data_IF_874849360960
#
_entry.id   IF_874849360960
#
_cell.length_a   1.000
_cell.length_b   1.000
_cell.length_c   1.000
_cell.angle_alpha   90.00
_cell.angle_beta   90.00
_cell.angle_gamma   90.00
#
_symmetry.space_group_name_H-M   'P 1'
#
loop_
_entity.id
_entity.type
_entity.pdbx_description
1 polymer ?
#
# COMPACT_ATOMS: atom_id res chain seq x y z
N UNK A 1 -59.91 55.45 -30.62
CA UNK A 1 -59.45 54.25 -30.13
C UNK A 1 -58.86 53.45 -30.89
N UNK A 2 -57.33 53.34 -30.53
CA UNK A 2 -56.20 52.40 -31.10
C UNK A 2 -55.07 51.83 -30.04
N UNK A 3 -55.82 50.52 -30.24
CA UNK A 3 -54.93 49.57 -29.61
C UNK A 3 -53.52 49.19 -29.59
N UNK A 4 -52.56 49.05 -29.00
CA UNK A 4 -51.32 48.87 -28.93
C UNK A 4 -51.05 47.94 -28.44
N UNK A 5 -50.91 46.32 -28.95
CA UNK A 5 -50.26 45.60 -28.70
C UNK A 5 -48.88 45.27 -28.53
N UNK A 6 -48.28 45.42 -27.22
CA UNK A 6 -46.97 44.93 -27.02
C UNK A 6 -46.58 43.71 -26.77
N UNK A 7 -45.66 43.23 -28.36
CA UNK A 7 -44.60 42.48 -28.12
C UNK A 7 -44.07 41.79 -26.92
N UNK A 8 -43.98 41.09 -25.74
CA UNK A 8 -42.97 40.95 -25.02
C UNK A 8 -41.98 39.92 -25.85
N UNK A 9 -40.95 40.09 -26.02
CA UNK A 9 -39.59 39.28 -26.87
C UNK A 9 -39.11 38.37 -25.52
N UNK A 10 -39.49 36.81 -25.14
CA UNK A 10 -38.75 36.19 -24.04
C UNK A 10 -37.60 35.85 -24.10
N UNK A 11 -36.58 36.78 -23.99
CA UNK A 11 -34.61 35.86 -24.01
C UNK A 11 -34.85 35.05 -23.38
N UNK A 12 -34.82 33.65 -23.89
CA UNK A 12 -34.30 32.46 -22.70
C UNK A 12 -32.67 32.19 -23.06
N UNK A 13 -31.88 32.69 -21.90
CA UNK A 13 -30.35 32.33 -21.63
C UNK A 13 -30.35 30.88 -21.32
N UNK A 14 -29.58 30.30 -22.64
CA UNK A 14 -29.35 28.95 -22.86
C UNK A 14 -27.79 29.14 -21.62
N UNK A 15 -28.26 28.32 -20.13
CA UNK A 15 -26.54 28.31 -19.37
C UNK A 15 -26.24 26.65 -19.68
N UNK A 16 -25.55 26.65 -20.76
CA UNK A 16 -24.71 25.49 -21.06
C UNK A 16 -23.88 25.02 -19.98
N UNK A 17 -24.30 24.06 -19.17
CA UNK A 17 -23.41 23.65 -17.78
C UNK A 17 -22.43 23.46 -18.37
N UNK A 18 -21.02 23.57 -18.84
CA UNK A 18 -19.92 23.06 -18.89
C UNK A 18 -19.73 21.96 -17.79
N UNK A 19 -20.08 20.80 -18.03
CA UNK A 19 -19.38 19.69 -17.08
C UNK A 19 -17.99 19.29 -17.24
N UNK A 20 -16.77 20.15 -16.56
CA UNK A 20 -15.53 19.82 -16.97
C UNK A 20 -15.19 18.46 -16.84
N UNK A 21 -15.14 17.72 -17.82
CA UNK A 21 -14.77 16.25 -17.77
C UNK A 21 -13.56 15.82 -16.73
N UNK A 22 -13.47 15.19 -16.45
CA UNK A 22 -12.80 14.54 -14.79
C UNK A 22 -11.19 14.27 -16.34
N UNK A 23 -9.76 14.99 -16.06
CA UNK A 23 -9.08 14.82 -16.59
C UNK A 23 -8.86 13.05 -16.82
N UNK A 24 -8.61 12.29 -17.76
CA UNK A 24 -8.18 10.85 -17.78
C UNK A 24 -7.18 10.56 -17.25
N UNK A 25 -6.84 9.60 -16.13
CA UNK A 25 -5.62 9.18 -15.27
C UNK A 25 -4.78 8.35 -16.54
N UNK A 26 -3.85 8.15 -17.16
CA UNK A 26 -2.42 7.75 -17.68
C UNK A 26 -2.16 6.42 -16.79
N UNK A 27 -1.78 5.39 -17.35
CA UNK A 27 -1.18 4.22 -16.34
C UNK A 27 0.45 3.94 -17.52
N UNK A 28 1.43 4.13 -16.73
CA UNK A 28 2.79 3.53 -17.36
C UNK A 28 3.07 2.48 -16.39
N UNK A 29 3.76 1.42 -16.72
CA UNK A 29 4.24 -0.05 -16.18
C UNK A 29 5.71 0.52 -16.53
N UNK A 30 6.41 0.36 -15.22
CA UNK A 30 7.82 0.61 -15.52
C UNK A 30 8.74 -0.77 -15.14
N UNK A 31 9.84 -0.99 -15.06
CA UNK A 31 10.91 -2.53 -14.51
C UNK A 31 12.16 -1.23 -14.35
N UNK A 32 12.06 -1.60 -13.13
CA UNK A 32 12.82 -1.10 -12.20
C UNK A 32 14.15 -2.29 -11.81
N UNK A 33 15.55 -2.10 -12.84
CA UNK A 33 16.33 -2.92 -12.24
C UNK A 33 17.57 -2.67 -10.87
N UNK A 34 17.31 -3.44 -10.22
CA UNK A 34 18.14 -3.89 -8.75
C UNK A 34 18.99 -5.00 -8.30
N UNK A 35 20.04 -4.67 -8.13
CA UNK A 35 20.88 -5.63 -7.94
C UNK A 35 20.67 -6.45 -6.25
N UNK A 36 20.32 -7.55 -7.30
CA UNK A 36 19.10 -8.27 -5.43
C UNK A 36 20.15 -8.71 -4.04
N UNK A 37 19.48 -8.36 -3.07
CA UNK A 37 20.09 -8.25 -1.53
C UNK A 37 19.47 -9.93 -0.92
N UNK A 38 18.08 -10.19 -1.95
CA UNK A 38 17.80 -11.50 -1.45
C UNK A 38 18.45 -12.95 -1.78
N UNK A 39 19.22 -13.51 -0.46
CA UNK A 39 20.05 -14.19 -0.80
C UNK A 39 19.52 -15.41 -1.60
N UNK A 40 18.67 -16.38 -2.21
CA UNK A 40 18.33 -16.85 -3.56
C UNK A 40 19.12 -16.30 -4.70
N UNK A 41 19.09 -14.61 -4.53
CA UNK A 41 19.30 -14.21 -5.93
C UNK A 41 20.45 -12.92 -6.01
N UNK A 42 21.35 -13.19 -4.70
CA UNK A 42 22.08 -12.25 -4.35
C UNK A 42 23.21 -12.29 -5.26
N UNK A 43 23.37 -10.96 -5.49
CA UNK A 43 24.45 -10.39 -6.69
C UNK A 43 23.51 -10.51 -8.51
N UNK A 44 22.78 -11.18 -8.22
CA UNK A 44 22.05 -11.04 -9.69
C UNK A 44 21.18 -9.48 -9.69
N UNK A 45 20.75 -9.41 -10.93
CA UNK A 45 20.30 -7.72 -11.79
C UNK A 45 18.81 -8.28 -11.93
N UNK A 46 18.07 -8.20 -10.89
CA UNK A 46 16.10 -8.40 -11.59
C UNK A 46 15.50 -7.30 -11.71
N UNK A 47 14.65 -7.38 -11.49
CA UNK A 47 13.36 -6.54 -12.35
C UNK A 47 12.69 -6.62 -11.35
N UNK A 48 12.29 -5.12 -10.78
CA UNK A 48 11.42 -4.96 -9.69
C UNK A 48 9.91 -4.15 -10.57
N UNK A 49 8.90 -4.99 -10.37
CA UNK A 49 7.43 -3.88 -11.18
C UNK A 49 6.63 -2.50 -10.79
N UNK A 50 6.52 -1.22 -11.25
CA UNK A 50 5.95 0.00 -10.50
C UNK A 50 5.25 0.16 -11.56
N UNK A 51 4.06 0.50 -10.61
CA UNK A 51 2.57 0.97 -11.72
C UNK A 51 2.69 2.51 -11.62
N UNK A 52 2.92 3.32 -12.33
CA UNK A 52 2.71 4.94 -12.76
C UNK A 52 1.39 4.89 -12.63
N UNK A 53 0.51 6.42 -11.73
CA UNK A 53 -0.42 6.74 -12.15
C UNK A 53 -0.65 7.83 -12.13
N UNK A 54 -0.97 8.45 -13.35
CA UNK A 54 -0.76 10.43 -13.57
C UNK A 54 -2.17 11.18 -14.00
N UNK A 55 -2.65 11.99 -13.98
CA UNK A 55 -3.49 13.03 -14.89
C UNK A 55 -2.58 13.12 -16.42
N UNK A 56 -3.30 12.78 -17.46
CA UNK A 56 -2.90 13.64 -19.11
C UNK A 56 -2.89 14.91 -19.10
N UNK A 57 -3.49 15.35 -18.19
CA UNK A 57 -3.17 17.13 -17.94
C UNK A 57 -1.90 17.65 -17.68
N UNK A 58 -1.31 16.47 -16.94
CA UNK A 58 -0.04 16.90 -15.56
C UNK A 58 1.36 17.01 -16.81
N UNK A 59 2.10 17.96 -16.37
CA UNK A 59 3.84 17.93 -17.14
C UNK A 59 4.56 17.17 -16.06
N UNK A 60 3.89 15.99 -16.02
CA UNK A 60 5.50 15.11 -15.02
C UNK A 60 6.42 15.01 -15.28
N UNK A 61 7.42 16.04 -16.40
CA UNK A 61 8.43 16.31 -16.13
C UNK A 61 8.98 17.93 -15.77
N UNK A 62 7.94 18.18 -14.89
CA UNK A 62 8.60 19.45 -14.46
C UNK A 62 7.03 19.73 -13.14
N UNK A 63 7.33 18.17 -12.42
CA UNK A 63 6.53 18.18 -11.35
C UNK A 63 7.24 18.98 -10.38
N UNK A 64 6.15 18.97 -9.22
CA UNK A 64 6.76 19.43 -8.14
C UNK A 64 6.98 18.75 -6.45
N UNK A 65 8.26 18.47 -6.39
CA UNK A 65 8.83 17.48 -5.65
C UNK A 65 7.52 16.52 -4.84
N UNK A 66 6.83 17.65 -4.00
CA UNK A 66 5.82 17.52 -3.05
C UNK A 66 4.91 16.60 -3.31
N UNK A 67 5.01 16.34 -4.96
CA UNK A 67 3.48 15.72 -5.82
C UNK A 67 4.22 14.93 -6.19
N UNK A 68 5.10 14.10 -5.87
CA UNK A 68 5.54 12.64 -6.18
C UNK A 68 5.77 11.58 -4.81
N UNK A 69 4.48 10.59 -5.54
CA UNK A 69 4.38 9.81 -3.89
C UNK A 69 4.41 8.02 -4.74
N UNK A 70 5.44 7.42 -3.80
CA UNK A 70 5.38 6.18 -3.72
C UNK A 70 4.47 5.17 -2.49
N UNK A 71 3.80 4.35 -3.26
CA UNK A 71 2.81 3.13 -2.73
C UNK A 71 3.95 2.26 -2.08
N UNK A 72 3.86 1.83 -0.84
CA UNK A 72 4.80 0.53 -0.20
C UNK A 72 3.54 -0.57 0.42
N UNK A 73 3.33 -1.80 -0.36
CA UNK A 73 2.44 -2.65 0.30
C UNK A 73 2.64 -3.35 1.70
N UNK A 74 2.06 -3.63 2.07
CA UNK A 74 2.05 -5.40 3.03
C UNK A 74 2.04 -6.19 2.35
N UNK A 75 1.88 -7.46 3.66
CA UNK A 75 2.13 -8.78 3.76
C UNK A 75 1.26 -8.86 2.75
N UNK A 76 1.70 -9.98 1.99
CA UNK A 76 0.50 -10.70 1.60
C UNK A 76 -0.38 -10.11 0.01
N UNK A 77 -0.43 -9.10 0.02
CA UNK A 77 -0.76 -8.43 -1.01
C UNK A 77 -0.42 -7.45 -2.10
N UNK A 78 -0.12 -7.69 -3.89
CA UNK A 78 0.84 -6.56 -4.15
C UNK A 78 0.17 -5.08 -4.18
N UNK A 79 1.09 -4.15 -4.48
CA UNK A 79 0.34 -2.76 -4.65
C UNK A 79 -0.57 -2.56 -5.28
N UNK A 80 -0.90 -2.93 -7.05
CA UNK A 80 -1.46 -2.50 -7.66
C UNK A 80 -2.71 -3.09 -6.91
N UNK A 81 -2.82 -3.94 -6.22
CA UNK A 81 -4.12 -4.89 -5.70
C UNK A 81 -4.76 -4.16 -4.20
N UNK A 82 -3.56 -3.75 -3.81
CA UNK A 82 -3.88 -2.80 -2.54
C UNK A 82 -4.40 -1.67 -2.65
N UNK A 83 -3.61 -0.86 -3.88
CA UNK A 83 -4.19 0.28 -3.88
C UNK A 83 -4.87 0.97 -5.21
N UNK A 84 -4.57 0.45 -5.86
CA UNK A 84 -5.20 0.78 -7.10
C UNK A 84 -6.32 -0.32 -8.07
N UNK A 85 -7.19 -0.59 -7.23
CA UNK A 85 -8.49 -1.76 -7.46
C UNK A 85 -9.35 -1.05 -8.27
N UNK A 86 -9.55 -1.43 -9.43
CA UNK A 86 -10.14 -1.17 -10.66
C UNK A 86 -12.01 -0.74 -10.42
N UNK A 87 -12.41 -0.83 -9.54
CA UNK A 87 -13.80 -0.71 -9.10
C UNK A 87 -14.10 0.69 -8.46
N UNK A 88 -15.42 1.51 -9.31
CA UNK A 88 -15.49 2.66 -8.84
C UNK A 88 -14.53 3.62 -8.27
N UNK A 89 -14.47 3.94 -7.51
CA UNK A 89 -13.59 5.03 -6.54
C UNK A 89 -12.48 4.53 -5.45
N UNK A 90 -12.48 3.56 -5.56
CA UNK A 90 -11.40 2.37 -4.43
C UNK A 90 -10.06 2.54 -5.20
N UNK A 91 -9.94 3.09 -5.83
CA UNK A 91 -8.77 3.42 -6.22
C UNK A 91 -7.67 4.21 -5.59
N UNK A 92 -7.00 4.34 -4.61
CA UNK A 92 -6.54 5.67 -3.87
C UNK A 92 -5.25 6.25 -4.61
N UNK A 93 -4.52 5.44 -5.75
CA UNK A 93 -3.64 6.06 -6.55
C UNK A 93 -4.38 7.01 -7.26
N UNK A 94 -5.53 6.69 -8.12
CA UNK A 94 -6.38 7.74 -9.06
C UNK A 94 -6.67 8.65 -8.56
N UNK A 95 -7.38 8.32 -7.13
CA UNK A 95 -8.00 9.47 -6.12
C UNK A 95 -6.58 10.52 -5.82
N UNK A 96 -5.33 10.49 -5.79
CA UNK A 96 -4.29 10.75 -5.72
C UNK A 96 -3.60 11.96 -7.23
N UNK A 97 -4.06 10.82 -8.23
CA UNK A 97 -3.50 11.16 -9.24
C UNK A 97 -4.63 12.42 -10.01
N UNK A 98 -5.83 12.32 -9.64
CA UNK A 98 -6.90 13.10 -9.91
C UNK A 98 -6.93 14.72 -9.36
N UNK A 99 -6.13 14.50 -8.17
CA UNK A 99 -5.36 15.37 -7.53
C UNK A 99 -4.26 16.69 -7.84
N UNK A 100 -3.65 15.70 -9.05
CA UNK A 100 -2.48 16.41 -9.37
C UNK A 100 -1.51 15.97 -8.80
N UNK A 101 -1.32 14.71 -8.43
CA UNK A 101 0.05 14.03 -7.88
C UNK A 101 0.54 12.79 -8.92
N UNK A 102 1.73 12.54 -9.38
CA UNK A 102 2.38 11.38 -9.73
C UNK A 102 2.34 10.33 -8.55
N UNK A 103 1.78 9.00 -9.27
CA UNK A 103 1.63 8.19 -8.11
C UNK A 103 2.27 7.21 -8.88
N UNK A 104 3.25 6.79 -7.94
CA UNK A 104 3.43 5.26 -8.23
C UNK A 104 3.45 4.35 -6.95
N UNK A 105 3.41 3.26 -7.44
CA UNK A 105 3.51 1.95 -6.30
C UNK A 105 4.21 0.57 -7.39
N UNK A 106 4.62 0.23 -5.88
CA UNK A 106 5.83 -1.28 -6.15
C UNK A 106 5.40 -2.40 -5.87
N UNK A 107 5.55 -3.31 -5.84
CA UNK A 107 5.96 -5.03 -5.89
C UNK A 107 7.40 -4.40 -5.24
N UNK A 108 7.34 -5.24 -4.06
CA UNK A 108 9.10 -6.00 -3.71
C UNK A 108 9.11 -7.38 -4.18
N UNK A 109 10.88 -7.60 -4.10
CA UNK A 109 10.77 -9.07 -4.48
C UNK A 109 9.97 -9.92 -4.17
N UNK A 110 9.50 -10.60 -4.36
CA UNK A 110 8.11 -12.46 -3.88
C UNK A 110 6.85 -12.02 -4.44
N UNK A 111 6.40 -10.34 -4.51
CA UNK A 111 4.78 -10.50 -4.77
C UNK A 111 5.26 -9.77 -6.34
N UNK A 112 3.42 -9.99 -6.41
CA UNK A 112 2.98 -8.77 -7.56
C UNK A 112 3.34 -9.65 -9.31
N UNK A 113 3.88 -8.64 -9.85
CA UNK A 113 4.51 -8.62 -11.26
C UNK A 113 6.27 -8.72 -10.80
N UNK A 114 6.84 -8.10 -9.76
CA UNK A 114 8.51 -8.47 -9.57
C UNK A 114 8.88 -9.80 -9.63
N UNK A 115 9.70 -10.26 -9.34
CA UNK A 115 10.69 -11.24 -9.78
C UNK A 115 10.50 -11.88 -8.50
N UNK A 116 10.07 -13.16 -8.64
CA UNK A 116 10.23 -14.56 -8.02
C UNK A 116 10.79 -15.48 -7.95
N UNK A 117 11.75 -15.64 -6.48
CA UNK A 117 13.01 -16.27 -6.71
C UNK A 117 12.50 -18.15 -7.30
N UNK A 118 13.41 -18.75 -7.50
CA UNK A 118 12.55 -20.09 -8.10
C UNK A 118 11.95 -20.76 -7.13
N UNK A 119 12.76 -20.83 -6.13
CA UNK A 119 12.28 -21.47 -4.89
C UNK A 119 10.67 -21.15 -4.42
N UNK A 120 10.04 -20.25 -5.06
CA UNK A 120 8.40 -20.15 -4.48
C UNK A 120 7.88 -20.90 -5.89
N UNK A 121 8.53 -21.69 -6.76
CA UNK A 121 7.93 -22.89 -7.73
C UNK A 121 7.83 -24.16 -6.89
N UNK A 122 8.79 -24.05 -5.39
CA UNK A 122 8.37 -25.49 -5.11
C UNK A 122 7.62 -25.92 -4.16
N UNK A 123 6.78 -26.65 -3.92
CA UNK A 123 5.68 -26.81 -2.97
C UNK A 123 6.34 -27.31 -1.66
N UNK A 124 7.11 -28.24 -1.50
CA UNK A 124 8.03 -28.57 -0.42
C UNK A 124 8.30 -27.23 0.38
N UNK A 125 8.71 -26.17 -0.45
CA UNK A 125 9.18 -25.00 0.74
C UNK A 125 8.21 -24.28 1.31
N UNK A 126 6.61 -24.59 1.03
CA UNK A 126 5.61 -24.36 2.08
C UNK A 126 5.78 -25.00 3.24
N UNK A 127 5.32 -24.33 4.34
CA UNK A 127 5.05 -24.53 5.85
C UNK A 127 3.97 -26.39 5.36
N UNK A 128 4.75 -26.57 6.99
CA UNK A 128 3.89 -28.04 6.57
C UNK A 128 2.39 -28.79 6.48
N UNK A 129 1.88 -27.28 7.18
CA UNK A 129 0.24 -26.80 6.96
C UNK A 129 -0.29 -27.19 5.86
N UNK A 130 0.16 -26.00 4.75
CA UNK A 130 -0.12 -24.95 3.77
C UNK A 130 0.21 -26.39 2.79
N UNK A 131 1.56 -27.44 3.08
CA UNK A 131 1.13 -28.42 2.11
C UNK A 131 0.12 -29.22 1.87
N UNK A 132 -0.35 -29.43 2.89
CA UNK A 132 -1.83 -30.24 2.80
C UNK A 132 -2.50 -29.87 1.71
N UNK A 133 -2.89 -28.64 1.42
CA UNK A 133 -3.51 -28.10 0.30
C UNK A 133 -3.07 -28.52 -1.24
N UNK A 134 -2.11 -29.49 -0.78
CA UNK A 134 -1.46 -29.69 -2.25
C UNK A 134 -0.73 -31.27 -2.91
N UNK A 135 -1.81 -31.63 -1.77
CA UNK A 135 -1.62 -33.45 -1.83
C UNK A 135 -3.11 -34.09 -1.67
N UNK A 136 -3.02 -34.97 -2.64
CA UNK A 136 -1.70 -35.56 -3.82
C UNK A 136 -1.48 -34.65 -4.95
N UNK A 137 -1.96 -33.33 -5.44
CA UNK A 137 -2.25 -33.15 -6.74
C UNK A 137 -0.85 -32.21 -7.13
N UNK A 138 -0.36 -31.86 -5.95
CA UNK A 138 1.31 -31.26 -6.52
C UNK A 138 2.38 -32.32 -5.91
N UNK A 139 2.04 -32.68 -4.76
CA UNK A 139 3.21 -33.52 -4.16
C UNK A 139 2.37 -34.79 -3.34
N UNK A 140 3.35 -35.88 -3.32
CA UNK A 140 2.19 -37.52 -3.20
C UNK A 140 2.40 -37.34 -1.38
N UNK A 141 2.92 -36.84 -0.65
CA UNK A 141 2.87 -36.59 0.81
C UNK A 141 4.17 -35.05 1.05
N UNK A 142 3.75 -34.96 2.55
CA UNK A 142 4.70 -34.08 3.14
C UNK A 142 6.04 -33.91 2.90
N UNK A 143 6.85 -32.90 2.43
CA UNK A 143 8.21 -32.75 2.37
C UNK A 143 8.84 -32.05 2.69
N UNK A 144 10.07 -32.29 2.82
CA UNK A 144 11.38 -31.08 4.13
C UNK A 144 11.31 -29.92 2.75
N UNK A 145 11.10 -28.77 3.25
CA UNK A 145 11.89 -27.46 2.62
C UNK A 145 13.17 -27.69 1.68
N UNK A 146 13.49 -27.51 0.74
CA UNK A 146 14.55 -27.34 0.38
C UNK A 146 14.83 -26.06 0.20
N UNK A 147 14.58 -25.30 0.77
CA UNK A 147 15.71 -23.75 0.64
C UNK A 147 15.36 -23.60 2.68
N UNK A 148 16.52 -22.96 3.25
CA UNK A 148 16.97 -23.43 4.11
C UNK A 148 16.09 -21.99 5.47
N UNK A 149 15.55 -21.41 4.86
CA UNK A 149 15.07 -20.00 5.58
C UNK A 149 13.50 -19.48 4.85
N UNK A 150 13.84 -18.05 5.04
CA UNK A 150 12.71 -17.07 4.22
C UNK A 150 13.87 -16.31 3.51
N UNK A 151 13.03 -16.28 2.19
CA UNK A 151 13.63 -15.69 0.78
C UNK A 151 13.19 -14.59 1.22
N UNK A 152 12.53 -13.38 1.92
CA UNK A 152 12.82 -11.92 1.71
C UNK A 152 13.05 -11.56 3.50
N UNK A 153 13.62 -10.61 3.45
CA UNK A 153 13.89 -9.64 4.83
C UNK A 153 13.74 -8.16 4.62
N UNK A 154 13.32 -7.38 6.01
CA UNK A 154 13.05 -5.94 5.61
C UNK A 154 14.58 -5.21 5.09
N UNK A 155 15.48 -6.03 5.09
CA UNK A 155 17.01 -5.12 4.48
C UNK A 155 16.80 -5.75 3.08
N UNK A 156 16.75 -7.10 2.44
CA UNK A 156 15.92 -6.68 0.67
C UNK A 156 15.15 -5.97 0.61
N UNK A 157 14.24 -5.72 1.60
CA UNK A 157 12.74 -4.53 1.00
C UNK A 157 13.32 -3.51 1.05
N UNK A 158 13.98 -3.09 1.88
CA UNK A 158 14.45 -1.58 1.79
C UNK A 158 15.45 -1.60 0.65
N UNK A 159 16.76 -2.24 0.06
CA UNK A 159 16.90 -2.72 -0.87
C UNK A 159 16.24 -2.18 -2.34
N UNK A 160 15.31 -3.04 -2.42
CA UNK A 160 14.35 -2.97 -3.18
C UNK A 160 13.74 -1.37 -3.44
N UNK A 161 12.92 -1.29 -2.48
CA UNK A 161 12.51 0.36 -2.08
C UNK A 161 13.83 1.67 -2.45
N UNK A 162 14.88 1.40 -2.33
CA UNK A 162 15.92 2.21 -2.56
C UNK A 162 15.92 2.55 -3.62
N UNK A 163 15.98 1.42 -4.77
CA UNK A 163 16.07 1.24 -6.28
C UNK A 163 14.99 2.09 -6.86
N UNK A 164 13.82 1.53 -6.12
CA UNK A 164 12.27 2.06 -6.66
C UNK A 164 12.85 3.60 -6.16
N UNK A 165 12.86 4.15 -5.53
CA UNK A 165 13.20 5.73 -5.25
C UNK A 165 13.78 6.29 -5.79
N UNK A 166 14.85 5.42 -5.94
CA UNK A 166 16.20 6.60 -6.93
C UNK A 166 15.65 6.41 -8.24
N UNK A 167 15.06 5.57 -9.13
CA UNK A 167 14.65 5.49 -9.99
C UNK A 167 13.62 6.59 -10.09
N UNK A 168 12.87 6.83 -9.23
CA UNK A 168 11.61 7.50 -9.69
C UNK A 168 12.47 8.93 -9.20
N UNK A 169 13.57 9.76 -8.49
CA UNK A 169 14.12 10.53 -8.19
C UNK A 169 15.03 10.85 -10.03
N UNK A 170 15.40 10.17 -10.00
CA UNK A 170 15.92 10.31 -11.65
C UNK A 170 14.82 10.72 -12.99
N UNK A 171 13.67 9.83 -12.68
CA UNK A 171 12.58 10.12 -13.59
C UNK A 171 12.13 11.52 -13.77
N UNK A 172 12.01 11.85 -12.62
CA UNK A 172 11.24 13.13 -12.28
C UNK A 172 11.94 14.54 -12.34
N UNK A 173 13.59 14.13 -11.35
CA UNK A 173 14.43 15.45 -11.02
C UNK A 173 14.06 15.42 -10.03
N UNK A 174 13.95 15.19 -9.05
CA UNK A 174 13.26 15.58 -7.30
C UNK A 174 14.61 14.92 -6.42
N UNK A 175 14.85 15.28 -5.58
CA UNK A 175 15.61 15.31 -4.39
C UNK A 175 14.49 14.29 -3.62
N UNK A 176 13.62 14.80 -2.68
CA UNK A 176 12.80 13.37 -2.07
C UNK A 176 11.12 13.16 -3.16
N UNK A 177 10.66 11.77 -2.44
CA UNK A 177 9.66 11.94 -2.56
C UNK A 177 8.89 11.09 -1.71
N UNK A 178 7.52 11.13 -1.58
CA UNK A 178 6.42 11.07 -0.38
C UNK A 178 6.37 9.57 -0.31
N UNK A 179 5.98 9.11 1.12
CA UNK A 179 5.55 7.23 0.70
C UNK A 179 4.16 7.16 1.22
N UNK A 180 3.76 6.28 0.87
CA UNK A 180 2.79 5.90 1.22
C UNK A 180 2.86 4.39 1.49
N UNK A 181 2.44 3.76 2.89
CA UNK A 181 2.35 2.46 2.82
C UNK A 181 1.30 1.90 4.00
N UNK A 182 1.17 0.69 3.70
CA UNK A 182 0.23 -0.32 4.75
C UNK A 182 0.67 -1.62 5.20
N UNK A 183 0.11 -1.81 6.75
CA UNK A 183 0.42 -3.05 7.70
C UNK A 183 2.17 -2.75 7.49
N UNK A 184 2.69 -4.59 6.41
CA UNK A 184 3.98 -4.71 6.75
C UNK A 184 4.42 -3.20 5.98
N UNK A 185 3.95 -2.73 5.34
CA UNK A 185 4.67 -1.22 4.15
C UNK A 185 4.88 -0.02 5.53
N UNK A 186 4.49 -0.71 6.52
CA UNK A 186 5.09 0.56 7.85
C UNK A 186 6.75 0.18 8.08
N UNK A 187 7.13 -0.70 8.67
CA UNK A 187 8.43 -1.20 9.03
C UNK A 187 9.41 -1.19 7.50
N UNK A 188 8.51 -1.64 6.34
CA UNK A 188 9.11 -1.25 4.91
C UNK A 188 9.68 0.52 4.47
N UNK A 189 8.48 1.12 4.62
CA UNK A 189 8.58 2.49 3.91
C UNK A 189 9.60 3.07 5.50
N UNK A 190 8.52 2.89 6.61
CA UNK A 190 8.97 3.84 8.03
C UNK A 190 10.65 3.28 8.26
N UNK A 191 11.02 2.19 8.21
CA UNK A 191 12.80 1.74 8.74
C UNK A 191 13.50 2.73 7.42
N UNK A 192 12.86 2.37 6.22
CA UNK A 192 13.78 2.72 4.86
C UNK A 192 13.48 4.68 5.19
N UNK A 193 12.75 5.16 5.44
CA UNK A 193 12.69 6.59 5.72
C UNK A 193 13.37 6.83 6.60
N UNK A 194 13.43 6.21 7.93
CA UNK A 194 14.42 6.37 8.90
C UNK A 194 16.08 6.08 8.56
N UNK A 195 16.33 5.76 7.57
CA UNK A 195 17.46 5.81 7.27
C UNK A 195 18.07 6.31 6.07
N UNK A 196 16.75 6.44 5.27
CA UNK A 196 17.07 7.74 4.36
C UNK A 196 16.52 9.60 4.35
N UNK A 197 16.68 9.97 5.52
CA UNK A 197 15.21 10.73 5.59
C UNK A 197 15.70 11.74 4.56
N UNK A 198 17.15 12.22 3.46
CA UNK A 198 17.77 13.04 2.66
C UNK A 198 16.57 12.26 1.53
N UNK A 199 15.91 11.68 1.33
CA UNK A 199 15.19 11.17 0.36
C UNK A 199 13.59 10.89 0.01
N UNK A 200 13.16 11.21 1.73
CA UNK A 200 11.75 11.34 2.11
C UNK A 200 11.34 12.47 2.25
N UNK A 201 9.91 12.77 1.75
CA UNK A 201 9.52 14.37 2.06
C UNK A 201 8.88 14.10 3.24
N UNK A 202 7.54 13.15 2.98
CA UNK A 202 6.52 12.64 4.35
C UNK A 202 6.16 11.54 3.97
N UNK A 203 5.63 10.92 5.34
CA UNK A 203 4.87 9.48 5.27
C UNK A 203 3.80 9.83 5.47
N UNK A 204 2.94 8.48 4.93
CA UNK A 204 1.12 8.26 5.10
C UNK A 204 1.43 6.42 5.72
N UNK A 205 1.12 6.21 6.92
CA UNK A 205 0.99 4.84 7.37
C UNK A 205 -0.26 4.24 7.92
N UNK A 206 -0.67 3.49 6.90
CA UNK A 206 -1.74 2.84 7.32
C UNK A 206 -1.83 1.56 8.27
N UNK A 207 -2.30 1.96 9.47
CA UNK A 207 -2.18 0.34 10.05
C UNK A 207 -0.45 -0.11 10.18
N UNK A 208 0.38 0.58 10.52
CA UNK A 208 1.31 0.04 10.00
C UNK A 208 2.01 -1.00 10.79
N UNK A 209 2.48 -2.20 10.45
CA UNK A 209 3.16 -3.51 11.53
C UNK A 209 4.00 -2.43 12.50
N UNK A 210 4.16 -2.34 14.14
CA UNK A 210 5.17 -1.96 15.01
C UNK A 210 5.39 -3.26 15.76
N UNK A 211 6.75 -2.95 16.03
CA UNK A 211 6.89 -3.73 17.64
C UNK A 211 8.18 -2.92 18.30
N UNK A 212 7.71 -2.44 19.27
CA UNK A 212 8.28 -1.44 20.09
C UNK A 212 10.14 -1.89 20.42
N UNK A 213 9.79 -3.28 20.55
CA UNK A 213 10.66 -3.98 21.13
C UNK A 213 12.07 -4.77 20.19
N UNK A 214 11.85 -4.83 18.75
CA UNK A 214 11.96 -5.04 17.62
C UNK A 214 13.55 -5.00 18.01
N UNK A 215 14.34 -6.08 17.10
CA UNK A 215 15.84 -5.96 16.96
C UNK A 215 16.31 -4.91 16.55
N UNK A 216 17.42 -4.22 16.60
CA UNK A 216 18.16 -3.13 15.69
C UNK A 216 18.72 -3.52 14.80
N UNK A 217 19.09 -4.82 14.82
CA UNK A 217 20.04 -5.71 13.97
C UNK A 217 18.84 -6.45 13.28
N UNK A 218 19.61 -7.45 12.24
CA UNK A 218 19.04 -8.33 11.22
C UNK A 218 19.33 -9.53 12.36
N UNK A 219 18.67 -10.86 12.35
CA UNK A 219 18.93 -11.79 12.36
C UNK A 219 20.24 -12.39 11.72
N UNK A 220 20.72 -13.58 11.98
CA UNK A 220 21.73 -13.90 10.78
C UNK A 220 21.00 -14.85 9.46
N UNK A 221 21.91 -14.72 9.03
CA UNK A 221 21.10 -15.86 7.65
C UNK A 221 21.82 -17.18 7.95
N UNK A 222 20.86 -18.33 7.39
CA UNK A 222 19.79 -17.84 6.11
C UNK A 222 18.97 -17.58 7.42
N UNK A 223 17.53 -16.58 7.51
CA UNK A 223 16.76 -16.18 8.17
C UNK A 223 16.01 -17.00 8.75
N UNK A 224 16.00 -17.65 9.78
CA UNK A 224 14.74 -18.81 9.98
C UNK A 224 13.16 -18.49 9.64
N UNK A 225 12.29 -19.51 9.39
CA UNK A 225 11.01 -18.85 8.85
C UNK A 225 11.04 -19.95 7.59
N UNK A 226 9.46 -19.64 7.52
CA UNK A 226 8.89 -20.40 6.04
C UNK A 226 9.35 -19.69 5.04
N UNK A 227 9.62 -20.55 4.25
CA UNK A 227 10.46 -19.76 2.23
C UNK A 227 9.10 -19.03 2.19
N UNK A 228 7.91 -19.55 1.83
CA UNK A 228 7.45 -18.07 1.25
C UNK A 228 6.07 -19.04 1.71
N UNK A 229 4.52 -18.35 1.35
CA UNK A 229 3.04 -18.97 1.82
C UNK A 229 2.15 -18.39 0.55
N UNK A 230 1.02 -19.44 0.62
CA UNK A 230 0.04 -19.19 -0.39
C UNK A 230 -1.37 -18.99 0.31
N UNK A 231 -2.26 -17.87 -0.30
CA UNK A 231 -3.09 -17.56 0.46
C UNK A 231 -4.47 -17.63 -0.51
N UNK A 232 -5.14 -18.37 -0.11
CA UNK A 232 -6.65 -19.31 -0.78
C UNK A 232 -7.53 -17.85 -0.69
N UNK A 233 -8.94 -18.09 -1.44
CA UNK A 233 -10.02 -17.60 -1.45
C UNK A 233 -10.56 -17.77 0.13
N UNK A 234 -10.57 -18.91 0.65
CA UNK A 234 -11.73 -19.28 2.00
C UNK A 234 -10.22 -18.30 3.20
N UNK A 235 -9.52 -18.09 2.96
CA UNK A 235 -8.69 -17.80 3.90
C UNK A 235 -8.20 -16.29 3.48
N UNK A 236 -8.69 -15.76 2.61
CA UNK A 236 -8.94 -14.41 2.55
C UNK A 236 -10.15 -13.80 2.58
N UNK A 237 -11.43 -14.39 2.91
CA UNK A 237 -12.39 -14.04 3.40
C UNK A 237 -12.34 -14.34 4.75
N UNK A 238 -12.33 -15.11 5.27
CA UNK A 238 -12.20 -15.38 6.89
C UNK A 238 -11.35 -14.33 7.17
N UNK A 239 -9.75 -14.00 6.48
CA UNK A 239 -9.40 -12.78 7.66
C UNK A 239 -10.61 -11.17 7.33
N UNK A 240 -10.98 -11.23 6.09
CA UNK A 240 -11.64 -9.70 6.29
C UNK A 240 -13.08 -10.06 7.27
N UNK A 241 -13.65 -11.72 6.94
CA UNK A 241 -14.83 -11.12 8.31
C UNK A 241 -14.99 -11.38 9.27
N UNK A 242 -13.52 -11.41 9.92
CA UNK A 242 -12.99 -11.96 11.19
C UNK A 242 -12.89 -9.88 11.96
N UNK A 243 -12.46 -9.32 11.23
CA UNK A 243 -12.57 -7.73 11.17
C UNK A 243 -13.79 -6.59 10.61
N UNK A 244 -14.73 -7.64 10.58
CA UNK A 244 -16.32 -6.61 10.51
C UNK A 244 -17.17 -6.03 11.87
N UNK A 245 -17.27 -5.17 12.09
CA UNK A 245 -17.50 -4.56 13.12
C UNK A 245 -18.39 -3.60 13.50
N UNK A 246 -19.00 -3.20 12.21
CA UNK A 246 -20.06 -2.46 11.49
C UNK A 246 -21.10 -2.76 10.16
N UNK A 247 -22.66 -2.28 10.59
CA UNK A 247 -23.25 -2.71 9.73
C UNK A 247 -22.82 -1.60 8.42
N UNK A 248 -22.76 -2.63 7.33
CA UNK A 248 -22.68 -1.76 5.36
C UNK A 248 -20.85 -1.42 5.82
N UNK A 249 -20.13 -2.19 6.39
CA UNK A 249 -18.11 -1.76 6.82
C UNK A 249 -17.99 -1.54 5.17
N UNK A 250 -18.40 -2.17 4.51
CA UNK A 250 -17.82 -2.72 2.96
C UNK A 250 -18.89 -3.15 2.00
N UNK A 251 -18.61 -2.75 0.61
CA UNK A 251 -19.50 -3.17 -0.44
C UNK A 251 -18.65 -4.82 -0.67
N UNK A 252 -19.87 -5.63 -0.72
CA UNK A 252 -19.44 -6.96 -1.09
C UNK A 252 -18.51 -7.27 -2.98
N UNK A 253 -19.33 -6.21 -3.52
CA UNK A 253 -18.56 -6.25 -4.74
C UNK A 253 -17.04 -5.81 -5.12
N UNK A 254 -16.86 -5.42 -4.02
CA UNK A 254 -15.33 -4.89 -4.09
C UNK A 254 -14.65 -6.04 -3.54
N UNK A 255 -15.34 -6.82 -2.86
CA UNK A 255 -14.16 -8.24 -1.94
C UNK A 255 -13.98 -8.91 -3.29
N UNK A 256 -14.89 -9.23 -4.10
CA UNK A 256 -14.59 -10.18 -5.69
C UNK A 256 -13.75 -9.14 -6.64
N UNK A 257 -13.71 -8.20 -7.01
CA UNK A 257 -12.75 -7.57 -7.16
C UNK A 257 -11.28 -7.40 -6.92
N UNK A 258 -11.24 -7.49 -5.93
CA UNK A 258 -9.57 -7.32 -5.20
C UNK A 258 -9.17 -8.51 -5.09
N UNK A 259 -10.12 -9.91 -5.07
CA UNK A 259 -9.53 -11.18 -5.31
C UNK A 259 -9.87 -11.29 -6.61
N UNK A 260 -10.41 -11.09 -7.49
CA UNK A 260 -9.74 -11.42 -9.29
C UNK A 260 -8.74 -10.90 -9.15
N UNK A 261 -8.21 -9.23 -8.99
CA UNK A 261 -6.98 -8.94 -9.11
C UNK A 261 -5.86 -9.20 -8.55
N UNK A 262 -5.98 -10.34 -7.29
CA UNK A 262 -5.08 -11.25 -6.75
C UNK A 262 -4.77 -12.42 -7.15
N UNK A 263 -5.76 -12.64 -7.81
CA UNK A 263 -5.18 -14.23 -8.66
C UNK A 263 -4.54 -13.64 -10.45
N UNK A 264 -4.88 -12.41 -10.51
CA UNK A 264 -4.47 -12.20 -11.82
C UNK A 264 -2.73 -11.45 -11.64
N UNK A 265 -2.62 -11.08 -10.20
CA UNK A 265 -1.33 -10.60 -9.79
C UNK A 265 -0.31 -12.08 -9.89
N UNK A 266 -0.80 -13.28 -9.62
CA UNK A 266 0.22 -14.48 -9.49
C UNK A 266 -0.46 -15.27 -10.45
N UNK A 267 -0.15 -15.32 -11.73
CA UNK A 267 -0.96 -16.14 -12.52
C UNK A 267 -0.59 -17.81 -12.30
N UNK A 268 1.21 -17.93 -11.89
CA UNK A 268 0.94 -19.31 -11.82
C UNK A 268 1.00 -19.88 -10.52
N UNK A 269 1.01 -19.30 -9.33
CA UNK A 269 0.08 -19.54 -8.10
C UNK A 269 -1.30 -19.90 -7.77
N UNK A 270 -2.13 -19.44 -9.20
CA UNK A 270 -3.18 -19.32 -9.39
C UNK A 270 -3.42 -20.72 -10.31
N UNK A 271 -2.56 -21.29 -10.93
CA UNK A 271 -2.82 -22.66 -11.77
C UNK A 271 -2.43 -24.23 -10.52
N UNK A 272 -1.91 -23.74 -9.35
CA UNK A 272 -1.85 -24.49 -7.98
C UNK A 272 -2.95 -24.78 -7.26
N UNK A 273 -4.19 -24.00 -7.66
CA UNK A 273 -5.69 -24.09 -7.58
C UNK A 273 -6.40 -23.45 -5.92
N UNK A 274 -4.80 -23.22 -5.19
CA UNK A 274 -5.33 -22.53 -3.90
C UNK A 274 -5.19 -20.89 -3.73
N UNK A 275 -4.52 -20.22 -4.87
CA UNK A 275 -4.46 -18.64 -4.77
C UNK A 275 -3.78 -18.37 -5.10
N UNK A 276 -2.67 -17.24 -4.66
CA UNK A 276 -1.15 -16.82 -5.00
C UNK A 276 -0.62 -16.85 -3.86
N UNK A 277 0.95 -16.79 -4.39
CA UNK A 277 2.24 -17.28 -3.57
C UNK A 277 2.57 -15.67 -3.10
N UNK A 278 3.09 -15.51 -1.77
CA UNK A 278 3.89 -14.78 -1.39
C UNK A 278 4.96 -14.78 -0.39
N UNK A 279 6.20 -13.71 -0.77
CA UNK A 279 7.50 -13.98 0.13
C UNK A 279 7.20 -13.42 1.73
N UNK A 280 6.90 -14.51 2.21
CA UNK A 280 6.58 -14.01 3.80
C UNK A 280 7.85 -12.71 4.65
N UNK A 281 7.73 -11.65 4.88
CA UNK A 281 8.76 -10.94 5.27
C UNK A 281 7.80 -10.58 7.28
N UNK A 282 8.42 -11.39 7.81
CA UNK A 282 7.47 -12.01 9.09
C UNK A 282 8.50 -11.43 10.16
N UNK A 283 9.77 -11.45 10.25
CA UNK A 283 10.67 -10.34 11.45
C UNK A 283 10.95 -9.28 11.52
N UNK A 284 10.50 -8.63 11.99
CA UNK A 284 10.54 -7.23 11.85
C UNK A 284 12.08 -6.83 12.65
N UNK A 285 12.98 -6.21 12.40
CA UNK A 285 13.57 -5.56 13.25
C UNK A 285 13.73 -4.02 12.60
N UNK A 286 14.92 -3.11 13.20
CA UNK A 286 15.09 -1.76 12.57
C UNK A 286 14.35 -1.07 12.55
N UNK A 287 12.81 -1.19 12.98
CA UNK A 287 11.58 -0.37 13.09
C UNK A 287 11.15 -0.54 14.42
N UNK A 288 11.87 -0.10 15.62
CA UNK A 288 11.79 -0.62 16.64
C UNK A 288 11.47 1.18 17.38
N UNK A 289 11.60 1.17 19.18
CA UNK A 289 11.33 2.84 19.52
C UNK A 289 12.34 3.68 19.07
N UNK A 290 13.60 2.95 19.59
CA UNK A 290 14.79 3.87 19.07
C UNK A 290 14.72 4.81 18.04
N UNK A 291 14.51 3.90 16.98
CA UNK A 291 14.90 3.98 15.15
C UNK A 291 13.89 5.27 15.01
N UNK A 292 12.85 4.76 15.48
CA UNK A 292 11.35 5.62 14.98
C UNK A 292 11.19 6.52 15.91
N UNK A 293 11.99 6.78 16.49
CA UNK A 293 12.00 7.88 17.99
C UNK A 293 13.07 9.05 17.25
N UNK A 294 13.90 8.45 16.34
CA UNK A 294 14.91 9.15 15.68
C UNK A 294 14.37 9.93 14.73
N UNK A 295 13.68 9.43 13.91
CA UNK A 295 12.85 9.97 12.88
C UNK A 295 11.97 11.71 13.31
N UNK A 296 12.46 12.57 11.80
CA UNK A 296 11.67 13.82 12.01
C UNK A 296 10.97 13.91 11.02
N UNK A 297 10.90 13.39 9.85
CA UNK A 297 9.87 13.72 9.01
C UNK A 297 8.01 13.16 9.18
N UNK A 298 7.71 14.47 8.72
CA UNK A 298 6.21 14.65 9.19
C UNK A 298 5.79 13.78 8.73
N UNK A 299 4.58 12.75 9.78
CA UNK A 299 4.16 11.69 9.59
C UNK A 299 2.82 11.49 9.83
N UNK A 300 1.41 10.64 8.51
CA UNK A 300 0.12 10.81 8.81
C UNK A 300 0.25 9.08 9.71
N UNK A 301 -0.14 8.86 10.53
CA UNK A 301 -1.03 7.19 10.86
C UNK A 301 -2.12 7.49 10.67
N UNK A 302 -2.49 6.61 10.15
CA UNK A 302 -4.08 6.11 10.15
C UNK A 302 -4.31 4.00 10.99
N UNK A 303 -5.08 4.48 11.74
CA UNK A 303 -5.28 3.30 12.61
C UNK A 303 -7.08 2.78 12.23
N UNK A 304 -7.60 1.56 11.55
CA UNK A 304 -8.82 1.17 11.93
C UNK A 304 -9.31 0.79 13.09
N UNK A 305 -10.71 1.43 13.64
CA UNK A 305 -11.25 1.10 14.97
C UNK A 305 -11.52 -0.79 15.19
N UNK A 306 -11.67 -1.07 13.89
CA UNK A 306 -11.90 -2.34 13.74
C UNK A 306 -10.95 -3.24 13.31
N UNK A 307 -9.57 -2.79 12.92
CA UNK A 307 -8.43 -3.46 12.90
C UNK A 307 -7.95 -4.78 14.08
N UNK A 308 -8.48 -5.82 13.45
CA UNK A 308 -7.76 -6.89 14.51
C UNK A 308 -6.62 -7.85 13.87
N UNK A 309 -6.11 -7.56 12.91
CA UNK A 309 -4.64 -7.73 12.11
C UNK A 309 -3.21 -7.11 12.89
N UNK A 310 -3.79 -5.88 12.91
CA UNK A 310 -2.68 -4.94 13.58
C UNK A 310 -3.45 -4.17 14.72
N UNK A 311 -3.90 -4.49 16.29
CA UNK A 311 -4.69 -3.76 16.89
C UNK A 311 -4.25 -2.36 16.74
N UNK A 312 -5.56 -1.63 17.02
CA UNK A 312 -5.32 0.05 17.23
C UNK A 312 -4.36 0.62 18.23
N UNK A 313 -3.72 -0.32 18.90
CA UNK A 313 -3.11 0.14 20.20
C UNK A 313 -1.65 -0.14 20.14
N UNK A 314 -1.52 -1.03 18.92
CA UNK A 314 0.30 -0.34 18.59
C UNK A 314 0.19 0.05 17.50
N UNK A 315 -0.27 0.60 16.67
CA UNK A 315 -0.72 1.43 15.67
C UNK A 315 -0.65 2.69 16.72
N UNK A 316 -0.97 3.07 17.47
CA UNK A 316 -0.96 3.85 18.91
C UNK A 316 0.35 4.32 19.43
N UNK A 317 0.87 2.56 19.83
CA UNK A 317 2.48 2.89 20.40
C UNK A 317 3.26 3.41 19.23
N UNK A 318 3.04 2.99 17.81
CA UNK A 318 4.09 3.80 16.89
C UNK A 318 3.64 5.08 16.63
N UNK A 319 2.98 6.10 16.80
CA UNK A 319 2.45 6.92 16.64
C UNK A 319 3.31 7.91 18.56
N UNK A 320 3.08 7.20 19.23
CA UNK A 320 3.76 7.91 20.65
C UNK A 320 4.72 7.72 20.69
N UNK A 321 5.78 6.75 20.09
CA UNK A 321 7.11 6.30 19.67
C UNK A 321 7.55 7.67 18.60
N UNK A 322 6.84 7.66 17.71
CA UNK A 322 7.67 8.61 16.72
C UNK A 322 7.76 9.91 16.86
N UNK A 323 9.55 10.12 16.53
CA UNK A 323 10.16 11.36 17.15
C UNK A 323 9.77 12.50 16.38
N UNK A 324 8.65 12.39 15.31
CA UNK A 324 8.78 13.76 14.56
C UNK A 324 7.09 14.62 15.34
N UNK A 325 7.43 16.09 15.04
CA UNK A 325 6.67 17.32 15.55
C UNK A 325 5.32 17.11 15.09
N UNK A 326 5.69 16.96 13.82
CA UNK A 326 4.27 16.97 12.96
C UNK A 326 3.98 15.57 12.93
N UNK A 327 3.32 15.33 13.63
CA UNK A 327 2.62 13.81 13.63
C UNK A 327 0.91 13.61 13.69
N UNK A 328 0.09 13.41 13.02
CA UNK A 328 -1.37 12.99 13.17
C UNK A 328 -1.55 11.99 12.91
N UNK A 329 -2.59 11.04 14.51
CA UNK A 329 -2.62 10.04 14.03
C UNK A 329 -4.14 10.18 13.84
N UNK A 330 -4.76 9.46 12.87
CA UNK A 330 -6.22 9.18 12.66
C UNK A 330 -6.65 8.13 12.74
N UNK A 331 -7.62 8.16 13.99
CA UNK A 331 -8.40 6.98 14.96
C UNK A 331 -9.56 6.60 13.70
N UNK A 332 -10.01 5.78 12.87
CA UNK A 332 -11.01 5.84 11.79
C UNK A 332 -11.99 4.80 12.41
N UNK A 333 -13.35 5.17 12.36
CA UNK A 333 -14.05 4.15 12.99
C UNK A 333 -14.94 3.75 11.82
N UNK A 334 -15.59 2.54 11.97
CA UNK A 334 -16.04 1.82 11.01
C UNK A 334 -14.99 0.72 9.77
N UNK A 335 -13.57 0.95 10.46
CA UNK A 335 -12.86 0.64 9.40
C UNK A 335 -11.64 -0.41 10.26
N UNK A 336 -11.74 -1.38 9.11
CA UNK A 336 -10.53 -2.08 9.55
C UNK A 336 -9.18 -2.16 9.30
N UNK A 337 -8.39 -3.36 9.04
CA UNK A 337 -6.98 -3.72 8.36
C UNK A 337 -7.14 -3.52 6.79
N UNK A 338 -8.55 -3.79 6.16
CA UNK A 338 -9.04 -3.51 4.77
C UNK A 338 -9.73 -1.79 4.41
N UNK A 339 -9.22 -1.10 5.42
CA UNK A 339 -10.08 0.25 5.30
C UNK A 339 -10.01 1.02 3.48
N UNK A 340 -8.88 0.72 3.12
CA UNK A 340 -8.65 1.01 1.45
C UNK A 340 -9.59 0.67 0.64
N UNK A 341 -10.59 -0.73 1.19
CA UNK A 341 -11.34 -1.47 0.55
C UNK A 341 -12.67 -1.64 1.08
N UNK A 342 -12.73 -0.68 2.12
CA UNK A 342 -14.21 -0.52 3.36
C UNK A 342 -14.87 0.85 2.63
N UNK A 343 -15.92 0.89 2.94
CA UNK A 343 -16.91 2.42 2.53
C UNK A 343 -16.08 3.56 2.90
N UNK A 344 -15.53 3.53 4.53
CA UNK A 344 -14.74 4.56 5.24
C UNK A 344 -13.59 5.13 4.01
N UNK A 345 -13.08 4.33 2.75
CA UNK A 345 -12.01 4.44 2.01
C UNK A 345 -11.59 6.10 1.91
N UNK A 346 -12.89 6.92 1.56
CA UNK A 346 -12.89 8.09 0.95
C UNK A 346 -12.51 9.10 1.69
N UNK A 347 -12.71 9.01 3.19
CA UNK A 347 -12.17 9.74 4.19
C UNK A 347 -10.70 9.46 4.45
N UNK A 348 -10.18 8.60 4.54
CA UNK A 348 -8.59 7.90 4.42
C UNK A 348 -7.60 8.36 3.38
N UNK A 349 -8.82 8.53 1.95
CA UNK A 349 -8.16 9.18 1.03
C UNK A 349 -7.69 10.45 0.70
N UNK A 350 -8.97 11.51 1.58
CA UNK A 350 -9.26 12.47 1.51
C UNK A 350 -8.18 13.08 2.65
N UNK A 351 -7.96 12.48 3.48
CA UNK A 351 -6.73 12.85 5.26
C UNK A 351 -5.37 12.49 4.37
N UNK A 352 -5.20 11.62 3.23
CA UNK A 352 -3.82 11.76 3.08
C UNK A 352 -3.33 12.87 1.97
N UNK A 353 -4.16 13.11 1.00
CA UNK A 353 -4.42 14.67 0.25
C UNK A 353 -4.27 15.18 0.98
N UNK A 354 -4.48 15.73 1.93
CA UNK A 354 -4.83 17.01 2.97
C UNK A 354 -3.04 17.26 3.23
N UNK A 355 -2.94 15.95 3.94
CA UNK A 355 -1.77 15.64 4.07
C UNK A 355 -0.45 16.30 3.93
N UNK A 356 -0.53 15.41 2.71
CA UNK A 356 0.31 15.70 1.48
C UNK A 356 0.84 16.67 1.11
N UNK A 357 -0.70 17.56 0.67
CA UNK A 357 -0.50 19.19 0.47
C UNK A 357 -0.24 20.14 1.26
N UNK A 358 -0.99 20.21 2.39
CA UNK A 358 -0.78 21.10 3.46
C UNK A 358 -0.49 20.68 4.76
N UNK A 359 -0.03 19.33 5.02
CA UNK A 359 0.48 18.71 6.31
C UNK A 359 -0.07 19.07 7.45
N UNK A 360 -1.49 18.92 7.31
CA UNK A 360 -2.79 18.53 8.15
C UNK A 360 -3.25 17.54 8.29
N UNK A 361 -4.40 17.24 8.56
CA UNK A 361 -5.73 16.60 8.63
C UNK A 361 -6.59 17.39 9.80
N UNK A 362 -7.75 17.97 8.77
CA UNK A 362 -8.90 18.75 9.42
C UNK A 362 -8.16 20.07 9.86
N UNK A 363 -7.02 20.41 9.45
CA UNK A 363 -6.32 21.52 9.76
C UNK A 363 -5.23 21.67 10.85
N UNK A 364 -5.14 20.14 11.71
CA UNK A 364 -4.31 19.87 12.71
C UNK A 364 -3.23 19.48 12.30
N UNK A 365 -1.59 19.73 12.56
CA UNK A 365 -0.41 19.35 11.92
C UNK A 365 -0.16 18.36 13.41
N UNK A 366 -0.95 18.11 14.26
CA UNK A 366 -0.41 17.23 15.14
C UNK A 366 -1.19 16.72 16.56
N UNK A 367 -1.35 15.73 16.66
CA UNK A 367 -2.33 14.92 17.73
C UNK A 367 -3.13 13.66 17.31
N UNK A 368 -4.64 13.36 17.82
CA UNK A 368 -5.06 12.91 17.19
C UNK A 368 -6.54 13.21 16.78
N UNK A 369 -6.88 12.60 15.56
CA UNK A 369 -8.13 13.18 14.89
C UNK A 369 -8.76 11.75 14.85
N UNK A 370 -10.11 11.83 15.09
CA UNK A 370 -11.29 11.08 15.45
C UNK A 370 -12.42 11.69 13.76
N UNK A 371 -12.09 10.19 13.04
CA UNK A 371 -13.26 10.15 11.71
C UNK A 371 -13.90 9.28 11.40
N UNK A 372 -15.02 9.01 10.53
CA UNK A 372 -15.80 8.00 10.31
C UNK A 372 -16.66 7.39 11.66
N UNK A 373 -16.72 8.07 12.37
CA UNK A 373 -18.00 8.14 13.58
C UNK A 373 -18.89 8.49 13.33
N UNK A 374 -20.29 8.09 13.93
CA UNK A 374 -21.42 8.67 14.03
C UNK A 374 -21.33 10.09 14.91
N UNK A 375 -22.10 11.30 14.05
CA UNK A 375 -22.21 12.29 14.81
C UNK A 375 -22.70 12.45 16.27
N UNK A 376 -22.52 12.24 17.36
CA UNK A 376 -23.03 12.52 18.63
C UNK A 376 -23.97 13.57 19.09
#
# INVERSE_FOLDING_TARGET
MKSFAACAAAVITLIASLSAQQPRILTVDHRVTVQSTVPALAGKAVELYVRERYSAAMKVTAIAPERVVLFVHGAGTPAEVAFDVPYTDYSWMAYLANAGFDVFAMDTTGYGRSVRPAEMGEPCNLSPEQQKQFIPTMIPAPCAAKYPGQLTNLGSDWNDINAVVDHIRALRKVEKVSLIAWSLGGPRAGGYAAQHPDKVHKLVLFAPAYNRAAAAAPPPLPNPGVVFNTQSRAEFDANWDRQLGCPNQFDPAVREVVWREMIASDPAGAKWGSGVRRAPSTTTWGWNAAMIGGTKIPTLIIAGAQDRQVAPERVKAAFDDLGSPDKVLIDLGCSSHNAMWENNHTLMFAASLEWLTKGTVNGSRSGVVQMGYPKS
#
